data_IF_827677761103
#
_entry.id   IF_827677761103
#
_cell.length_a   1.000
_cell.length_b   1.000
_cell.length_c   1.000
_cell.angle_alpha   90.00
_cell.angle_beta   90.00
_cell.angle_gamma   90.00
#
_symmetry.space_group_name_H-M   'P 1'
#
loop_
_entity.id
_entity.type
_entity.pdbx_description
1 polymer ?
#
# COMPACT_ATOMS: atom_id res chain seq x y z
N UNK A 1 64.34 -17.14 26.97
CA UNK A 1 63.26 -18.24 27.47
C UNK A 1 62.10 -17.44 28.06
N UNK A 2 62.81 -15.95 28.35
CA UNK A 2 61.53 -14.90 28.76
C UNK A 2 60.85 -14.37 27.89
N UNK A 3 60.95 -14.44 26.62
CA UNK A 3 60.11 -13.75 25.34
C UNK A 3 59.36 -14.77 25.27
N UNK A 4 59.68 -15.95 25.49
CA UNK A 4 58.33 -17.60 24.78
C UNK A 4 57.32 -17.32 25.70
N UNK A 5 57.64 -16.63 27.10
CA UNK A 5 56.81 -16.90 28.46
C UNK A 5 55.53 -15.75 28.33
N UNK A 6 56.08 -14.57 27.74
CA UNK A 6 55.17 -13.44 27.38
C UNK A 6 54.59 -13.51 26.24
N UNK A 7 55.00 -13.91 25.26
CA UNK A 7 53.99 -14.16 23.78
C UNK A 7 52.85 -14.97 24.48
N UNK A 8 53.25 -16.56 25.38
CA UNK A 8 51.89 -16.99 25.79
C UNK A 8 51.03 -16.52 26.49
N UNK A 9 51.28 -15.39 27.51
CA UNK A 9 50.16 -14.83 28.33
C UNK A 9 49.94 -14.31 27.38
N UNK A 10 50.12 -13.12 26.66
CA UNK A 10 49.51 -12.25 25.74
C UNK A 10 48.37 -13.64 25.06
N UNK A 11 48.91 -14.19 24.15
CA UNK A 11 48.11 -15.20 23.40
C UNK A 11 47.04 -15.85 24.09
N UNK A 12 47.00 -16.30 25.55
CA UNK A 12 46.16 -16.54 26.16
C UNK A 12 45.08 -15.28 26.79
N UNK A 13 45.36 -14.06 26.90
CA UNK A 13 44.65 -13.26 27.03
C UNK A 13 43.66 -12.45 25.71
N UNK A 14 44.20 -12.87 24.51
CA UNK A 14 43.78 -12.36 23.38
C UNK A 14 42.24 -13.45 23.05
N UNK A 15 43.08 -15.14 23.34
CA UNK A 15 41.89 -15.84 23.60
C UNK A 15 40.90 -15.84 24.22
N UNK A 16 41.03 -15.70 25.58
CA UNK A 16 39.77 -15.19 26.72
C UNK A 16 39.19 -13.89 25.93
N UNK A 17 39.38 -12.77 25.64
CA UNK A 17 38.98 -12.10 24.98
C UNK A 17 37.85 -12.40 24.09
N UNK A 18 38.59 -13.01 23.43
CA UNK A 18 38.07 -13.67 21.49
C UNK A 18 36.71 -14.52 22.11
N UNK A 19 36.93 -15.10 22.91
CA UNK A 19 35.84 -16.03 23.98
C UNK A 19 34.98 -15.49 24.21
N UNK A 20 34.72 -14.38 25.07
CA UNK A 20 34.44 -13.56 26.10
C UNK A 20 33.24 -12.76 24.50
N UNK A 21 34.01 -11.99 23.72
CA UNK A 21 33.46 -11.87 22.70
C UNK A 21 32.36 -12.43 21.79
N UNK A 22 32.45 -13.16 21.52
CA UNK A 22 31.69 -14.70 21.05
C UNK A 22 30.60 -14.76 21.95
N UNK A 23 30.68 -15.18 23.11
CA UNK A 23 29.66 -15.29 24.17
C UNK A 23 28.66 -14.01 24.04
N UNK A 24 29.32 -12.90 23.79
CA UNK A 24 28.45 -11.73 23.42
C UNK A 24 27.74 -11.32 22.49
N UNK A 25 28.14 -11.90 21.52
CA UNK A 25 27.51 -11.66 19.98
C UNK A 25 26.61 -13.24 20.50
N UNK A 26 26.57 -14.00 20.55
CA UNK A 26 25.39 -15.12 20.96
C UNK A 26 24.60 -14.59 21.34
N UNK A 27 24.71 -13.57 22.92
CA UNK A 27 23.81 -13.46 23.92
C UNK A 27 22.72 -12.20 22.94
N UNK A 28 23.27 -11.63 22.11
CA UNK A 28 22.93 -10.37 21.42
C UNK A 28 22.15 -11.19 20.26
N UNK A 29 22.97 -11.86 19.79
CA UNK A 29 21.80 -12.89 18.92
C UNK A 29 20.63 -13.31 18.98
N UNK A 30 20.59 -13.84 20.38
CA UNK A 30 19.43 -14.11 20.86
C UNK A 30 18.76 -13.16 21.15
N UNK A 31 18.98 -12.27 21.74
CA UNK A 31 17.97 -10.84 21.92
C UNK A 31 17.49 -10.55 20.76
N UNK A 32 18.10 -10.49 19.73
CA UNK A 32 17.71 -9.94 18.79
C UNK A 32 16.23 -10.92 18.06
N UNK A 33 16.42 -12.23 17.91
CA UNK A 33 16.11 -13.34 17.63
C UNK A 33 14.21 -13.12 18.55
N UNK A 34 14.62 -13.13 19.48
CA UNK A 34 13.49 -13.25 20.71
C UNK A 34 12.70 -11.74 20.18
N UNK A 35 13.15 -10.49 19.77
CA UNK A 35 12.42 -9.57 19.50
C UNK A 35 11.79 -9.20 18.14
N UNK A 36 12.46 -10.06 17.27
CA UNK A 36 12.20 -10.40 16.05
C UNK A 36 10.80 -10.93 16.25
N UNK A 37 10.57 -12.18 17.23
CA UNK A 37 9.54 -12.79 16.83
C UNK A 37 8.40 -12.38 17.53
N UNK A 38 8.72 -11.41 18.50
CA UNK A 38 7.59 -10.19 19.35
C UNK A 38 6.95 -9.61 18.51
N UNK A 39 7.96 -9.01 17.19
CA UNK A 39 7.23 -8.18 16.39
C UNK A 39 6.78 -9.26 15.00
N UNK A 40 6.78 -10.17 15.25
CA UNK A 40 6.05 -11.20 13.99
C UNK A 40 4.35 -11.36 14.71
N UNK A 41 4.59 -11.88 16.00
CA UNK A 41 3.28 -11.95 17.02
C UNK A 41 2.27 -10.67 17.18
N UNK A 42 2.88 -9.50 16.92
CA UNK A 42 2.40 -8.12 16.99
C UNK A 42 1.74 -7.61 15.78
N UNK A 43 2.37 -8.08 14.71
CA UNK A 43 1.79 -7.97 13.05
C UNK A 43 0.89 -9.00 12.68
N UNK A 44 0.82 -10.36 13.10
CA UNK A 44 0.10 -11.28 12.69
C UNK A 44 -1.54 -10.71 13.88
N UNK A 45 -1.28 -10.03 15.18
CA UNK A 45 -2.89 -9.61 15.52
C UNK A 45 -3.23 -8.82 14.81
N UNK A 46 -2.36 -8.00 14.56
CA UNK A 46 -3.10 -6.33 13.76
C UNK A 46 -3.05 -7.16 12.58
N UNK A 47 -3.17 -7.42 11.62
CA UNK A 47 -3.49 -8.58 10.55
C UNK A 47 -4.60 -8.66 10.94
N UNK A 48 -5.11 -9.91 11.77
CA UNK A 48 -6.41 -10.28 12.82
C UNK A 48 -7.22 -8.96 12.79
N UNK A 49 -7.44 -7.91 13.50
CA UNK A 49 -7.77 -7.17 13.97
C UNK A 49 -8.41 -6.43 12.35
N UNK A 50 -7.12 -6.16 11.58
CA UNK A 50 -7.94 -5.59 10.52
C UNK A 50 -8.60 -6.24 9.25
N UNK A 51 -8.61 -7.68 9.25
CA UNK A 51 -8.98 -8.53 8.69
C UNK A 51 -10.71 -8.57 9.58
N UNK A 52 -10.81 -8.12 11.01
CA UNK A 52 -12.12 -8.24 11.43
C UNK A 52 -12.72 -7.27 11.31
N UNK A 53 -12.05 -5.76 11.25
CA UNK A 53 -13.04 -4.41 10.91
C UNK A 53 -12.75 -4.49 9.69
N UNK A 54 -12.27 -4.76 8.76
CA UNK A 54 -12.75 -4.65 7.44
C UNK A 54 -13.93 -5.59 6.88
N UNK A 55 -13.90 -6.92 7.76
CA UNK A 55 -14.96 -7.35 7.19
C UNK A 55 -16.41 -6.72 8.47
N UNK A 56 -16.73 -6.08 9.25
CA UNK A 56 -17.46 -5.76 9.57
C UNK A 56 -17.94 -4.24 9.09
N UNK A 57 -16.96 -3.59 8.55
CA UNK A 57 -16.95 -2.21 7.31
C UNK A 57 -17.55 -2.56 6.26
N UNK A 58 -17.68 -3.76 5.60
CA UNK A 58 -18.34 -4.39 4.60
C UNK A 58 -19.65 -4.60 4.99
N UNK A 59 -19.76 -5.75 6.46
CA UNK A 59 -20.98 -5.50 6.43
C UNK A 59 -22.05 -3.97 7.00
N UNK A 60 -21.48 -3.10 7.37
CA UNK A 60 -22.10 -2.16 8.06
C UNK A 60 -22.23 -1.30 6.43
N UNK A 61 -21.79 -1.98 5.56
CA UNK A 61 -21.86 -0.95 3.99
C UNK A 61 -22.93 -1.57 3.28
N UNK A 62 -23.47 -2.80 3.59
CA UNK A 62 -24.57 -3.60 2.95
C UNK A 62 -25.47 -3.85 3.58
N UNK A 63 -25.42 -2.60 4.69
CA UNK A 63 -26.69 -2.57 5.53
C UNK A 63 -26.81 -1.24 4.95
N UNK A 64 -26.07 -0.33 4.97
CA UNK A 64 -26.19 1.23 4.73
C UNK A 64 -27.01 0.87 3.35
N UNK A 65 -27.04 0.04 2.17
CA UNK A 65 -27.48 -0.01 0.53
C UNK A 65 -28.70 -0.27 0.81
N UNK A 66 -28.88 -1.58 2.28
CA UNK A 66 -30.01 -2.24 1.76
C UNK A 66 -31.19 -1.14 2.65
N UNK A 67 -30.86 -0.30 3.63
CA UNK A 67 -31.84 0.98 4.05
C UNK A 67 -31.78 1.62 2.65
N UNK A 68 -30.96 2.10 1.69
CA UNK A 68 -31.11 3.02 0.71
C UNK A 68 -32.29 2.45 0.05
N UNK A 69 -31.77 1.05 -0.15
CA UNK A 69 -32.85 0.47 -1.32
C UNK A 69 -33.88 0.12 -0.94
N UNK A 70 -34.49 0.07 0.40
CA UNK A 70 -35.59 0.37 1.00
C UNK A 70 -36.41 1.61 1.37
N UNK A 71 -35.43 2.33 1.45
CA UNK A 71 -35.98 3.77 1.24
C UNK A 71 -36.38 4.16 0.38
N UNK A 72 -35.66 4.27 -1.19
CA UNK A 72 -36.02 4.15 -2.62
C UNK A 72 -37.37 3.68 -3.08
N UNK A 73 -37.83 1.99 -2.16
CA UNK A 73 -39.00 1.43 -2.82
C UNK A 73 -39.80 2.11 -2.18
N UNK A 74 -39.97 3.03 -1.23
CA UNK A 74 -41.04 3.56 -0.14
C UNK A 74 -41.35 4.96 -1.01
N UNK A 75 -40.89 5.64 -2.03
CA UNK A 75 -40.76 6.64 -2.73
C UNK A 75 -41.44 6.19 -3.67
N UNK A 76 -41.44 5.45 -4.70
CA UNK A 76 -41.90 5.36 -5.99
C UNK A 76 -43.89 4.99 -6.31
N UNK A 77 -44.20 5.38 -5.17
CA UNK A 77 -46.16 5.76 -5.24
C UNK A 77 -46.46 6.87 -5.87
N UNK A 78 -45.35 7.60 -5.99
CA UNK A 78 -46.59 9.00 -6.33
C UNK A 78 -45.45 9.49 -7.43
N UNK A 79 -45.71 9.23 -8.91
CA UNK A 79 -45.58 10.96 -9.66
C UNK A 79 -45.42 9.99 -10.85
N UNK A 80 -46.45 9.78 -11.95
CA UNK A 80 -46.50 9.42 -13.13
C UNK A 80 -46.61 11.07 -13.52
N UNK A 81 -45.53 11.35 -14.59
CA UNK A 81 -45.58 11.51 -15.99
C UNK A 81 -44.54 12.49 -17.08
N UNK A 82 -44.21 12.66 -17.97
CA UNK A 82 -43.34 13.28 -18.89
C UNK A 82 -42.20 12.90 -19.05
N UNK A 83 -41.68 12.53 -19.98
CA UNK A 83 -41.22 12.47 -21.08
C UNK A 83 -40.00 13.82 -21.13
N UNK A 84 -38.57 13.58 -21.30
CA UNK A 84 -37.79 13.78 -22.37
C UNK A 84 -36.48 13.77 -22.43
N UNK A 85 -36.03 12.91 -23.60
CA UNK A 85 -34.60 12.37 -23.79
C UNK A 85 -33.75 13.31 -24.03
N UNK A 86 -32.68 13.40 -23.14
CA UNK A 86 -31.73 13.96 -23.33
C UNK A 86 -30.39 12.93 -22.87
N UNK A 87 -29.63 12.96 -24.23
CA UNK A 87 -28.50 11.93 -23.96
C UNK A 87 -27.51 12.70 -22.83
N UNK A 88 -27.21 11.98 -21.63
CA UNK A 88 -26.01 13.31 -21.20
C UNK A 88 -25.08 12.11 -20.90
N UNK A 89 -23.99 12.55 -21.23
CA UNK A 89 -22.79 12.07 -20.95
C UNK A 89 -22.07 11.37 -19.54
N UNK A 90 -21.78 10.30 -19.60
CA UNK A 90 -21.76 9.40 -18.55
C UNK A 90 -20.87 10.19 -17.38
N UNK A 91 -21.16 10.33 -16.84
CA UNK A 91 -20.55 11.08 -15.03
C UNK A 91 -19.99 9.95 -15.04
N UNK A 92 -18.58 9.47 -15.37
CA UNK A 92 -17.78 8.73 -15.08
C UNK A 92 -17.11 8.82 -13.43
N UNK A 93 -18.64 8.64 -12.53
CA UNK A 93 -17.90 9.11 -11.02
C UNK A 93 -17.03 8.04 -10.09
N UNK A 94 -16.15 7.75 -10.83
CA UNK A 94 -15.30 7.03 -10.08
C UNK A 94 -14.73 7.34 -8.63
N UNK A 95 -15.25 6.66 -7.62
CA UNK A 95 -14.64 6.82 -6.34
C UNK A 95 -13.69 7.13 -5.92
N UNK A 96 -12.87 8.16 -5.28
CA UNK A 96 -12.04 8.20 -4.92
C UNK A 96 -11.43 7.09 -3.34
N UNK A 97 -12.20 6.61 -2.61
CA UNK A 97 -12.61 5.91 -1.94
C UNK A 97 -12.27 4.31 -2.67
N UNK A 98 -13.80 4.12 -3.62
CA UNK A 98 -13.33 2.90 -4.20
C UNK A 98 -11.84 2.13 -4.67
N UNK A 99 -11.04 3.28 -5.52
CA UNK A 99 -9.88 3.13 -5.37
C UNK A 99 -8.93 3.00 -4.46
N UNK A 100 -8.79 3.65 -3.27
CA UNK A 100 -8.24 3.26 -2.09
C UNK A 100 -8.91 2.09 -1.80
N UNK A 101 -9.71 1.50 -1.61
CA UNK A 101 -10.35 0.23 -1.40
C UNK A 101 -9.85 -1.16 -2.21
N UNK A 102 -9.99 -0.47 -3.64
CA UNK A 102 -9.10 -1.55 -4.55
C UNK A 102 -8.09 -2.01 -4.20
N UNK A 103 -6.89 -0.93 -3.70
CA UNK A 103 -5.56 -0.97 -4.03
C UNK A 103 -4.93 -2.02 -2.21
N UNK A 104 -5.83 -1.15 -1.54
CA UNK A 104 -5.64 -2.28 -0.02
C UNK A 104 -6.11 -4.02 -0.42
N UNK A 105 -7.26 -4.31 -1.16
CA UNK A 105 -7.34 -5.69 -1.42
C UNK A 105 -5.94 -6.33 -2.27
N UNK A 106 -5.23 -5.38 -3.03
CA UNK A 106 -4.21 -5.90 -3.42
C UNK A 106 -2.95 -5.97 -2.85
N UNK A 107 -3.30 -5.32 -1.42
CA UNK A 107 -1.97 -6.12 -0.81
C UNK A 107 -1.48 -7.58 -0.66
N UNK A 108 -0.01 -7.32 -0.60
CA UNK A 108 0.57 -8.54 -0.72
C UNK A 108 1.12 -9.30 -2.32
N UNK A 109 0.01 -8.76 -3.19
CA UNK A 109 0.20 -9.56 -4.63
C UNK A 109 1.75 -9.41 -5.13
N UNK A 110 2.53 -10.34 -5.66
CA UNK A 110 3.93 -9.92 -6.03
C UNK A 110 3.87 -8.90 -7.15
N UNK A 111 5.27 -8.51 -6.97
CA UNK A 111 5.55 -7.06 -8.16
C UNK A 111 5.89 -8.70 -9.63
N UNK A 112 5.54 -8.15 -10.43
CA UNK A 112 5.66 -8.33 -11.84
C UNK A 112 6.20 -7.69 -12.99
N UNK A 113 7.33 -7.50 -13.57
CA UNK A 113 7.26 -6.55 -14.72
C UNK A 113 6.15 -6.62 -15.56
N UNK A 114 5.54 -5.42 -15.98
CA UNK A 114 4.55 -5.55 -16.96
C UNK A 114 3.42 -5.83 -16.48
N UNK A 115 3.10 -6.57 -15.23
CA UNK A 115 1.60 -7.06 -14.56
C UNK A 115 0.55 -6.07 -14.34
N UNK A 116 -0.97 -6.91 -14.71
CA UNK A 116 -2.07 -5.79 -14.72
C UNK A 116 -3.39 -6.50 -14.25
N UNK A 117 -2.41 -7.21 -13.39
CA UNK A 117 -3.52 -8.75 -12.55
C UNK A 117 -3.11 -8.99 -11.91
N UNK A 118 -4.18 -9.45 -10.49
CA UNK A 118 -3.71 -9.87 -9.44
C UNK A 118 -3.10 -11.30 -8.86
N UNK A 119 -2.50 -11.82 -10.18
CA UNK A 119 -1.64 -12.66 -10.10
C UNK A 119 0.44 -11.76 -10.16
N UNK A 120 -0.04 -10.65 -9.88
CA UNK A 120 1.34 -9.82 -10.06
C UNK A 120 1.21 -8.36 -11.01
N UNK A 121 1.44 -7.57 -10.75
CA UNK A 121 1.09 -5.97 -10.51
C UNK A 121 2.83 -5.34 -10.66
N UNK A 122 2.88 -4.49 -11.51
CA UNK A 122 4.43 -3.64 -11.89
C UNK A 122 3.29 -2.19 -11.04
N UNK A 123 4.32 -1.28 -10.66
CA UNK A 123 3.75 0.13 -10.31
C UNK A 123 2.85 0.93 -11.10
N UNK A 124 2.47 1.15 -11.98
CA UNK A 124 1.93 1.82 -13.16
C UNK A 124 0.62 0.54 -13.59
N UNK A 125 0.97 -0.69 -13.76
CA UNK A 125 -0.14 -1.81 -13.66
C UNK A 125 -1.31 -2.24 -12.47
N UNK A 126 -0.30 -1.95 -11.25
CA UNK A 126 -1.63 -1.65 -9.93
C UNK A 126 -2.67 -0.65 -10.65
N UNK A 127 -1.95 0.90 -10.53
CA UNK A 127 -2.94 2.01 -11.00
C UNK A 127 -3.92 1.75 -12.01
N UNK A 128 -3.63 1.10 -13.06
CA UNK A 128 -4.27 0.64 -14.32
C UNK A 128 -5.87 -0.13 -13.53
N UNK A 129 -4.70 -1.17 -13.20
CA UNK A 129 -5.98 -2.37 -12.60
C UNK A 129 -7.19 -1.55 -11.74
N UNK A 130 -7.01 -0.92 -10.48
CA UNK A 130 -7.32 -0.42 -9.39
C UNK A 130 -8.35 0.57 -9.54
N UNK A 131 -7.87 1.44 -10.52
CA UNK A 131 -8.93 2.67 -11.48
C UNK A 131 -9.76 2.46 -12.31
N UNK A 132 -9.51 1.48 -13.17
CA UNK A 132 -10.09 0.54 -14.05
C UNK A 132 -11.63 -0.39 -13.47
N UNK A 133 -10.91 -0.59 -12.03
CA UNK A 133 -12.06 -1.37 -11.35
C UNK A 133 -13.38 -0.45 -11.22
N UNK A 134 -12.67 0.67 -10.68
CA UNK A 134 -13.31 1.66 -10.48
C UNK A 134 -14.11 3.10 -11.91
N UNK A 135 -14.17 2.73 -13.39
CA UNK A 135 -14.75 2.88 -13.98
C UNK A 135 -13.68 4.23 -14.64
N UNK A 136 -12.49 4.25 -14.14
CA UNK A 136 -11.61 5.64 -14.02
C UNK A 136 -10.19 4.53 -15.31
N UNK A 137 -10.61 5.78 -16.35
CA UNK A 137 -9.50 5.31 -17.10
C UNK A 137 -7.95 5.72 -16.67
N UNK A 138 -6.37 4.66 -16.72
CA UNK A 138 -5.27 5.48 -16.42
C UNK A 138 -4.54 4.51 -17.04
N UNK A 139 -3.41 5.25 -17.79
CA UNK A 139 -2.68 4.34 -18.63
C UNK A 139 -1.61 3.64 -17.95
N UNK A 140 -1.58 2.25 -18.94
CA UNK A 140 -0.11 1.62 -18.28
C UNK A 140 0.96 2.17 -18.24
N UNK A 141 1.51 3.31 -18.22
CA UNK A 141 2.74 3.87 -18.18
C UNK A 141 2.92 5.18 -16.73
N UNK A 142 3.74 4.76 -16.28
CA UNK A 142 4.46 5.62 -15.00
C UNK A 142 4.63 7.32 -15.57
N UNK A 143 5.40 7.06 -16.71
CA UNK A 143 5.34 8.88 -17.65
C UNK A 143 4.28 9.17 -18.00
N UNK A 144 3.44 8.63 -18.61
CA UNK A 144 1.89 8.71 -18.79
C UNK A 144 1.43 9.12 -17.98
N UNK A 145 1.03 8.09 -16.66
CA UNK A 145 0.01 8.61 -15.66
C UNK A 145 0.70 9.94 -15.24
N UNK A 146 2.45 10.31 -15.21
CA UNK A 146 2.64 11.79 -14.50
C UNK A 146 2.30 13.11 -15.50
N UNK A 147 2.17 12.63 -17.04
CA UNK A 147 1.38 13.82 -17.92
C UNK A 147 -0.05 14.19 -18.06
N UNK A 148 -0.75 13.29 -16.84
CA UNK A 148 -2.10 13.16 -17.50
C UNK A 148 -3.14 13.50 -16.13
N UNK A 149 -4.46 13.24 -15.77
CA UNK A 149 -4.94 13.69 -15.18
C UNK A 149 -5.17 15.24 -14.56
N UNK A 150 -5.23 15.94 -13.89
CA UNK A 150 -5.55 17.18 -12.81
C UNK A 150 -3.97 17.19 -12.46
N UNK A 151 -3.65 18.20 -12.31
CA UNK A 151 -2.16 18.55 -11.54
C UNK A 151 -3.19 18.65 -10.22
N UNK A 152 -1.76 18.27 -8.66
CA UNK A 152 -2.38 18.77 -7.68
C UNK A 152 -0.97 19.21 -6.72
N UNK A 153 -0.95 20.19 -6.72
CA UNK A 153 -0.27 21.20 -6.58
C UNK A 153 1.53 20.56 -5.13
N UNK A 154 0.69 20.37 -4.15
CA UNK A 154 1.36 19.64 -3.50
C UNK A 154 1.32 18.39 -2.32
N UNK A 155 1.83 17.75 -2.03
CA UNK A 155 1.24 16.29 -0.87
C UNK A 155 0.47 16.94 -0.28
N UNK A 156 0.65 18.33 0.66
CA UNK A 156 -0.49 18.39 1.72
C UNK A 156 -1.98 19.12 0.76
N UNK A 157 -2.04 19.17 -0.31
CA UNK A 157 -3.24 18.75 -0.86
C UNK A 157 -3.78 17.59 -1.77
N UNK A 158 -2.73 16.25 -1.26
CA UNK A 158 -3.04 15.64 -1.77
C UNK A 158 -4.47 14.76 -1.42
N UNK A 159 -4.90 14.59 -2.06
CA UNK A 159 -6.33 13.87 -1.20
C UNK A 159 -6.66 11.89 -1.40
N UNK A 160 -6.87 10.95 -0.59
CA UNK A 160 -6.79 9.52 -1.17
C UNK A 160 -7.13 9.58 -2.32
N UNK A 161 -7.00 8.24 -3.35
CA UNK A 161 -7.25 8.14 -4.61
C UNK A 161 -6.52 9.15 -5.53
N UNK A 162 -5.41 9.90 -4.96
CA UNK A 162 -4.80 10.71 -5.88
C UNK A 162 -3.26 9.77 -6.64
N UNK A 163 -2.86 10.12 -7.00
CA UNK A 163 -1.49 9.13 -7.72
C UNK A 163 -0.22 10.23 -7.11
N UNK A 164 0.81 9.81 -6.75
CA UNK A 164 1.74 10.02 -6.28
C UNK A 164 2.94 9.43 -7.61
N UNK A 165 3.62 10.63 -8.04
CA UNK A 165 4.52 10.13 -9.58
C UNK A 165 5.89 10.42 -9.05
N UNK A 166 7.09 9.41 -9.19
CA UNK A 166 8.42 9.54 -8.85
C UNK A 166 8.97 9.38 -10.76
N UNK A 167 10.23 9.62 -10.16
CA UNK A 167 11.19 8.75 -11.33
C UNK A 167 11.09 7.54 -12.01
N UNK A 168 10.03 7.33 -12.92
CA UNK A 168 10.18 5.88 -13.13
C UNK A 168 8.80 4.88 -12.58
N UNK A 169 8.03 5.99 -11.82
CA UNK A 169 7.65 5.17 -10.40
C UNK A 169 6.32 5.92 -9.90
N UNK A 170 5.28 5.39 -9.43
CA UNK A 170 4.34 5.56 -9.66
C UNK A 170 3.40 4.84 -7.89
N UNK A 171 2.21 5.38 -6.84
CA UNK A 171 1.86 4.46 -5.94
C UNK A 171 0.53 5.74 -5.65
N UNK A 172 -0.36 4.95 -5.52
CA UNK A 172 -1.68 5.38 -5.15
C UNK A 172 -2.12 6.49 -3.66
N UNK A 173 -1.86 7.54 -3.65
CA UNK A 173 -2.18 7.97 -1.88
C UNK A 173 -2.94 7.22 -1.09
N UNK A 174 -3.43 7.37 -0.07
CA UNK A 174 -4.07 6.73 1.10
C UNK A 174 -4.41 7.44 2.21
N UNK A 175 -3.37 8.69 2.07
CA UNK A 175 -3.80 9.77 3.07
C UNK A 175 -2.61 9.36 4.21
N UNK A 176 -2.34 10.02 5.36
CA UNK A 176 -1.28 10.49 6.29
C UNK A 176 0.02 10.91 5.26
N UNK A 177 0.59 10.39 4.75
CA UNK A 177 1.68 10.61 3.70
C UNK A 177 2.07 9.37 3.62
N UNK A 178 0.94 8.54 3.25
CA UNK A 178 1.46 7.17 2.87
C UNK A 178 0.68 6.84 1.37
N UNK A 179 1.32 5.83 0.72
CA UNK A 179 1.05 5.11 -0.27
C UNK A 179 1.04 3.57 -0.39
N UNK A 180 -0.02 3.26 -1.65
CA UNK A 180 0.14 1.57 -1.78
C UNK A 180 0.82 2.00 -3.38
N UNK A 181 1.66 0.75 -3.59
CA UNK A 181 2.62 0.89 -4.75
C UNK A 181 2.80 -0.52 -4.66
N UNK A 182 3.29 -0.92 -6.27
CA UNK A 182 4.39 -1.96 -6.14
C UNK A 182 5.68 -1.91 -6.66
N UNK A 183 6.38 -2.29 -5.37
CA UNK A 183 7.72 -1.34 -5.57
C UNK A 183 8.71 -2.16 -6.47
N UNK A 184 9.02 -3.19 -6.67
CA UNK A 184 9.90 -3.89 -7.62
C UNK A 184 9.98 -5.52 -7.75
N UNK A 185 11.04 -5.99 -8.61
CA UNK A 185 10.99 -7.25 -8.75
C UNK A 185 11.21 -7.92 -7.49
N UNK A 186 11.02 -9.17 -6.86
CA UNK A 186 11.05 -9.54 -5.41
C UNK A 186 10.31 -9.42 -4.33
N UNK A 187 9.54 -8.39 -4.81
CA UNK A 187 8.58 -7.34 -3.81
C UNK A 187 7.13 -7.34 -3.93
N UNK A 188 6.23 -7.17 -2.99
CA UNK A 188 4.82 -7.40 -2.84
C UNK A 188 4.32 -6.00 -3.18
N UNK A 189 2.89 -5.52 -3.58
CA UNK A 189 2.80 -4.67 -3.44
C UNK A 189 2.54 -4.44 -2.12
N UNK A 190 2.53 -3.50 -1.01
CA UNK A 190 3.01 -2.90 0.04
C UNK A 190 2.50 -1.58 0.18
N UNK A 191 2.15 -0.92 1.30
CA UNK A 191 2.14 0.35 1.68
C UNK A 191 3.45 0.71 2.65
N UNK A 192 3.98 1.74 1.85
CA UNK A 192 4.96 3.09 2.11
C UNK A 192 4.72 4.39 2.56
N UNK A 193 6.00 5.27 2.73
CA UNK A 193 5.70 6.87 2.99
C UNK A 193 5.69 7.31 1.68
N UNK A 194 4.83 8.50 1.44
CA UNK A 194 4.92 8.83 -0.09
C UNK A 194 6.27 9.57 -0.04
N UNK A 195 6.75 10.05 0.62
CA UNK A 195 8.48 10.38 0.60
C UNK A 195 9.41 9.62 0.63
N UNK A 196 8.88 8.45 -0.57
CA UNK A 196 9.98 7.00 -0.57
C UNK A 196 11.40 7.58 -1.37
N UNK A 197 11.08 8.17 -2.40
CA UNK A 197 11.62 9.10 -3.63
C UNK A 197 11.49 10.57 -4.04
N UNK A 198 11.98 11.15 -4.07
CA UNK A 198 11.79 12.60 -4.91
C UNK A 198 10.15 12.43 -5.41
N UNK A 199 9.34 13.26 -5.20
CA UNK A 199 7.97 13.62 -6.00
C UNK A 199 7.87 13.90 -6.73
N UNK A 200 8.03 14.03 -8.22
CA UNK A 200 7.90 14.62 -9.66
C UNK A 200 6.38 15.44 -10.02
N UNK A 201 5.39 14.64 -9.59
CA UNK A 201 3.81 15.02 -9.80
C UNK A 201 3.01 14.55 -8.67
N UNK A 202 2.10 14.87 -8.47
CA UNK A 202 0.58 14.53 -8.06
C UNK A 202 -0.54 14.67 -8.92
N UNK A 203 -1.01 13.16 -9.38
CA UNK A 203 -2.21 13.71 -10.33
C UNK A 203 -3.69 12.88 -9.62
N UNK A 204 -4.67 13.20 -10.15
CA UNK A 204 -6.02 13.34 -9.89
C UNK A 204 -6.68 12.90 -11.48
N UNK A 205 -7.42 11.48 -11.35
CA UNK A 205 -7.87 11.17 -12.70
C UNK A 205 -9.54 10.84 -12.08
N UNK A 206 -10.29 11.21 -10.81
CA UNK A 206 -11.39 10.55 -10.14
C UNK A 206 -12.06 12.21 -10.21
#
# INVERSE_FOLDING_TARGET
SEMCIRDRSTLDADKKELEALGQEMTDKQAVLYAAIADQENTVADLTTQLSEAQAAAAEAQRQREAQAAAAAAKTTTKTKSSTTTTVAAANNSGSASGVVSAAYSMLGVPYVWGGTSPSGFDCSGLMYYIFRQNGISVPHSSSAIAGGGSSVGSLSQAQPGDIICYPGHVGVYIGSGQIIHAPTSGDVVKISSANILPITAIRRYW
#
